data_IF_065445561726
#
_entry.id   IF_065445561726
#
_cell.length_a   1.000
_cell.length_b   1.000
_cell.length_c   1.000
_cell.angle_alpha   90.00
_cell.angle_beta   90.00
_cell.angle_gamma   90.00
#
_symmetry.space_group_name_H-M   'P 1'
#
loop_
_entity.id
_entity.type
_entity.pdbx_description
1 polymer ?
#
# COMPACT_ATOMS: atom_id res chain seq x y z
N UNK A 1 -21.88 -0.87 -16.24
CA UNK A 1 -21.72 -1.52 -14.98
C UNK A 1 -22.44 -1.86 -13.58
N UNK A 2 -23.04 -2.26 -12.86
CA UNK A 2 -23.97 -2.45 -12.08
C UNK A 2 -23.38 -1.56 -10.77
N UNK A 3 -23.79 -0.55 -9.86
CA UNK A 3 -23.29 -0.06 -9.03
C UNK A 3 -23.43 -0.67 -7.59
N UNK A 4 -23.70 -2.09 -7.35
CA UNK A 4 -23.71 -2.96 -6.41
C UNK A 4 -21.81 -3.56 -6.50
N UNK A 5 -21.05 -3.42 -8.05
CA UNK A 5 -19.94 -4.33 -8.35
C UNK A 5 -18.94 -3.28 -7.70
N UNK A 6 -19.32 -1.81 -7.55
CA UNK A 6 -18.44 -0.59 -7.22
C UNK A 6 -18.53 -0.79 -6.13
N UNK A 7 -19.67 -0.86 -5.56
CA UNK A 7 -19.73 -0.71 -3.98
C UNK A 7 -18.66 -2.12 -3.26
N UNK A 8 -19.10 -3.39 -4.04
CA UNK A 8 -18.35 -3.96 -3.10
C UNK A 8 -16.99 -4.09 -3.40
N UNK A 9 -16.71 -3.55 -4.78
CA UNK A 9 -15.00 -3.19 -5.30
C UNK A 9 -14.24 -2.40 -4.26
N UNK A 10 -15.20 -1.21 -3.63
CA UNK A 10 -14.80 -0.49 -2.95
C UNK A 10 -14.39 -1.05 -1.40
N UNK A 11 -15.50 -1.96 -0.54
CA UNK A 11 -15.23 -2.43 0.30
C UNK A 11 -14.11 -3.54 -0.02
N UNK A 12 -13.97 -3.93 -0.50
CA UNK A 12 -12.50 -5.32 -0.78
C UNK A 12 -11.16 -4.21 -0.52
N UNK A 13 -11.26 -3.39 -1.48
CA UNK A 13 -10.00 -2.52 -1.28
C UNK A 13 -10.07 -1.78 -0.19
N UNK A 14 -10.70 -1.56 0.88
CA UNK A 14 -10.60 -1.17 2.06
C UNK A 14 -10.04 -1.78 3.03
N UNK A 15 -10.72 -3.17 2.76
CA UNK A 15 -10.20 -4.32 3.72
C UNK A 15 -8.51 -4.26 3.84
N UNK A 16 -8.44 -4.94 2.41
CA UNK A 16 -7.17 -4.35 1.91
C UNK A 16 -6.20 -3.73 2.44
N UNK A 17 -6.30 -2.66 1.96
CA UNK A 17 -5.52 -1.08 2.57
C UNK A 17 -5.49 -1.49 4.10
N UNK A 18 -6.64 -1.67 4.84
CA UNK A 18 -6.53 -1.22 6.07
C UNK A 18 -5.48 -2.41 6.99
N UNK A 19 -5.41 -3.86 5.89
CA UNK A 19 -4.98 -4.63 6.29
C UNK A 19 -3.42 -4.03 6.12
N UNK A 20 -2.87 -3.89 5.20
CA UNK A 20 -1.09 -3.62 4.56
C UNK A 20 -1.13 -2.36 5.62
N UNK A 21 -1.83 -1.09 6.25
CA UNK A 21 -2.03 0.21 7.46
C UNK A 21 -1.15 -0.45 8.40
N UNK A 22 -1.85 -1.92 8.89
CA UNK A 22 -1.40 -2.88 10.13
C UNK A 22 -0.36 -3.01 10.19
N UNK A 23 0.76 -3.34 9.30
CA UNK A 23 2.27 -3.85 9.28
C UNK A 23 2.74 -2.56 8.64
N UNK A 24 2.48 -1.30 8.37
CA UNK A 24 3.39 -0.01 8.33
C UNK A 24 4.70 0.02 8.73
N UNK A 25 5.83 -0.04 7.90
CA UNK A 25 7.09 0.45 8.49
C UNK A 25 7.13 1.41 9.84
N UNK A 26 6.52 2.52 9.26
CA UNK A 26 6.47 3.85 9.80
C UNK A 26 5.28 3.98 10.86
N UNK A 27 5.40 4.07 12.42
CA UNK A 27 4.42 4.12 13.23
C UNK A 27 3.93 5.54 13.60
N UNK A 28 4.57 6.45 13.07
CA UNK A 28 4.25 7.93 13.50
C UNK A 28 3.33 7.97 12.45
N UNK A 29 3.43 7.35 10.85
CA UNK A 29 2.51 7.39 9.80
C UNK A 29 0.89 6.94 9.89
N UNK A 30 0.43 7.76 10.55
CA UNK A 30 -1.54 7.81 10.64
C UNK A 30 -2.12 7.15 9.00
N UNK A 31 -1.61 6.37 8.89
CA UNK A 31 -2.29 5.45 7.77
C UNK A 31 -3.69 5.47 7.45
N UNK A 32 -4.15 4.57 8.46
CA UNK A 32 -5.43 4.09 8.51
C UNK A 32 -6.36 5.02 9.11
N UNK A 33 -5.85 6.28 10.30
CA UNK A 33 -6.73 7.73 9.78
C UNK A 33 -6.87 8.37 8.40
N UNK A 34 -5.58 8.73 8.06
CA UNK A 34 -5.48 9.04 6.16
C UNK A 34 -6.73 8.04 5.31
N UNK A 35 -7.01 6.94 5.21
CA UNK A 35 -7.38 5.86 4.79
C UNK A 35 -8.97 6.09 4.89
N UNK A 36 -9.35 6.27 6.54
CA UNK A 36 -10.60 6.64 7.14
C UNK A 36 -10.73 8.17 6.40
N UNK A 37 -10.23 8.86 6.36
CA UNK A 37 -10.84 10.38 5.80
C UNK A 37 -10.68 10.25 4.00
N UNK A 38 -9.82 9.79 3.76
CA UNK A 38 -10.26 9.80 1.94
C UNK A 38 -11.91 8.63 1.54
N UNK A 39 -11.64 7.73 2.43
CA UNK A 39 -13.24 6.85 2.07
C UNK A 39 -14.71 8.14 2.75
N UNK A 40 -14.57 8.57 3.47
CA UNK A 40 -15.40 9.87 3.73
C UNK A 40 -15.51 10.65 3.14
N UNK A 41 -14.30 11.21 2.50
CA UNK A 41 -14.40 12.47 1.88
C UNK A 41 -15.54 12.17 0.59
N UNK A 42 -14.84 10.82 0.30
CA UNK A 42 -15.55 10.10 -1.33
C UNK A 42 -17.13 9.27 -1.00
N UNK A 43 -17.41 9.29 0.10
CA UNK A 43 -18.80 8.98 0.83
C UNK A 43 -19.92 9.51 -0.17
N UNK A 44 -19.88 10.51 -0.86
CA UNK A 44 -21.05 11.01 -1.43
C UNK A 44 -20.77 11.39 -2.98
N UNK A 45 -19.64 10.78 -3.44
CA UNK A 45 -19.61 10.30 -4.95
C UNK A 45 -20.87 9.44 -5.33
N UNK A 46 -21.69 9.70 -7.07
CA UNK A 46 -22.80 9.72 -7.38
C UNK A 46 -22.19 9.31 -8.64
N UNK A 47 -21.37 9.88 -9.47
CA UNK A 47 -20.67 9.58 -10.34
C UNK A 47 -20.04 8.26 -10.45
N UNK A 48 -20.12 7.48 -11.70
CA UNK A 48 -19.48 6.09 -11.78
C UNK A 48 -18.27 6.69 -12.50
N UNK A 49 -17.88 7.37 -12.88
CA UNK A 49 -16.25 8.08 -13.37
C UNK A 49 -15.49 8.40 -12.39
N UNK A 50 -15.87 9.48 -11.41
CA UNK A 50 -15.32 10.01 -10.24
C UNK A 50 -15.15 8.45 -9.38
N UNK A 51 -16.06 7.37 -9.34
CA UNK A 51 -15.72 6.30 -8.62
C UNK A 51 -14.92 5.65 -8.87
N UNK A 52 -14.64 5.52 -10.27
CA UNK A 52 -13.46 4.81 -10.77
C UNK A 52 -12.29 5.58 -10.56
N UNK A 53 -11.67 6.46 -10.99
CA UNK A 53 -11.00 7.50 -10.40
C UNK A 53 -10.64 7.28 -9.27
N UNK A 54 -11.31 7.44 -8.02
CA UNK A 54 -11.63 6.76 -6.89
C UNK A 54 -10.29 5.76 -6.32
N UNK A 55 -11.03 4.41 -6.78
CA UNK A 55 -10.64 3.53 -7.14
C UNK A 55 -9.32 2.97 -7.52
N UNK A 56 -9.29 3.60 -8.62
CA UNK A 56 -7.55 3.16 -9.49
C UNK A 56 -6.90 4.21 -8.43
N UNK A 57 -7.15 4.78 -7.98
CA UNK A 57 -6.60 6.31 -6.53
C UNK A 57 -6.02 4.56 -5.61
N UNK A 58 -6.65 4.26 -5.17
CA UNK A 58 -6.95 3.24 -4.00
C UNK A 58 -5.92 2.20 -4.26
N UNK A 59 -5.95 1.73 -5.47
CA UNK A 59 -5.14 0.53 -5.58
C UNK A 59 -3.60 1.12 -6.27
N UNK A 60 -3.60 2.20 -6.60
CA UNK A 60 -2.42 2.76 -6.52
C UNK A 60 -1.93 2.80 -5.39
N UNK A 61 -2.31 3.21 -4.33
CA UNK A 61 -1.91 3.42 -2.96
C UNK A 61 -1.23 1.98 -2.54
N UNK A 62 -2.16 0.86 -2.61
CA UNK A 62 -2.00 -0.42 -1.98
C UNK A 62 -0.70 -1.08 -3.04
N UNK A 63 -0.89 -0.77 -4.28
CA UNK A 63 0.56 -1.12 -5.18
C UNK A 63 2.05 -0.58 -4.36
N UNK A 64 1.76 0.90 -4.22
CA UNK A 64 3.21 1.59 -3.42
C UNK A 64 3.59 0.93 -2.38
N UNK A 65 2.15 0.87 -1.48
CA UNK A 65 2.75 0.13 -0.04
C UNK A 65 3.25 -1.36 -0.23
N UNK A 66 2.48 -2.22 -1.63
CA UNK A 66 3.46 -3.60 -1.29
C UNK A 66 5.04 -3.22 -2.18
N UNK A 67 5.23 -2.34 -2.52
CA UNK A 67 6.45 -1.88 -3.25
C UNK A 67 7.26 -1.50 -1.81
N UNK A 68 6.59 -0.97 -0.87
CA UNK A 68 7.85 -0.45 -0.21
C UNK A 68 8.17 -1.60 1.44
N UNK A 69 7.47 -2.32 1.49
CA UNK A 69 7.72 -3.63 1.84
C UNK A 69 8.51 -4.29 1.08
N UNK A 70 8.18 -5.05 -0.24
CA UNK A 70 9.16 -5.25 -0.97
C UNK A 70 10.92 -4.82 -0.83
N UNK A 71 10.92 -3.79 -1.19
CA UNK A 71 12.02 -2.76 -0.49
C UNK A 71 13.09 -3.07 0.35
N UNK A 72 12.15 -2.88 1.40
CA UNK A 72 12.46 -3.12 3.22
C UNK A 72 12.89 -4.22 3.24
N UNK A 73 12.25 -5.60 2.81
CA UNK A 73 12.99 -6.94 2.69
C UNK A 73 14.13 -6.95 2.18
N UNK A 74 14.34 -6.56 0.84
CA UNK A 74 15.56 -6.06 -0.04
C UNK A 74 16.52 -5.94 0.32
N UNK A 75 16.54 -4.99 0.95
CA UNK A 75 17.26 -3.83 2.16
C UNK A 75 18.00 -5.11 3.12
N UNK A 76 17.02 -5.49 4.02
CA UNK A 76 17.48 -6.22 4.71
C UNK A 76 18.32 -7.10 4.26
N UNK A 77 17.64 -8.09 3.16
CA UNK A 77 18.06 -9.41 2.55
C UNK A 77 19.95 -8.90 1.89
N UNK A 78 20.08 -8.03 1.51
CA UNK A 78 21.10 -7.31 0.84
C UNK A 78 22.42 -7.28 2.32
N UNK A 79 21.27 -6.32 3.36
CA UNK A 79 22.54 -6.32 3.92
C UNK A 79 23.13 -7.71 4.52
N UNK A 80 22.35 -9.09 5.39
CA UNK A 80 22.88 -10.10 5.59
C UNK A 80 23.91 -10.65 4.84
N UNK A 81 22.72 -10.97 3.49
CA UNK A 81 23.93 -11.57 2.21
C UNK A 81 25.12 -10.51 1.33
N UNK A 82 25.66 -9.18 1.80
CA UNK A 82 26.66 -8.92 0.85
C UNK A 82 27.52 -9.59 2.13
N UNK A 83 28.40 -9.94 1.31
CA UNK A 83 29.89 -10.52 1.26
C UNK A 83 30.50 -9.03 1.96
N UNK A 84 31.10 -8.43 2.66
CA UNK A 84 32.07 -7.84 2.95
C UNK A 84 32.88 -8.40 2.34
N UNK A 85 33.45 -7.54 1.48
CA UNK A 85 35.08 -7.80 0.43
C UNK A 85 35.75 -8.71 1.66
N UNK A 86 35.74 -10.00 0.68
CA UNK A 86 36.81 -10.66 1.71
C UNK A 86 37.69 -10.24 1.96
N UNK A 87 38.41 -10.54 3.18
CA UNK A 87 39.67 -10.31 3.61
C UNK A 87 40.57 -10.70 2.35
N UNK A 88 41.38 -9.76 1.47
CA UNK A 88 42.43 -10.16 0.65
C UNK A 88 43.28 -11.19 1.09
N UNK A 89 43.41 -12.29 0.59
CA UNK A 89 44.13 -13.35 0.95
C UNK A 89 45.75 -12.59 1.22
N UNK A 90 46.41 -12.77 2.32
CA UNK A 90 47.82 -12.57 2.43
C UNK A 90 48.73 -13.20 1.56
N UNK A 91 49.74 -12.24 0.57
CA UNK A 91 50.88 -12.46 -0.46
C UNK A 91 51.83 -13.20 -0.18
#
# INVERSE_FOLDING_TARGET
MSANSTRLRALALYKELHRLGRDYPDPNYDFLGKLRRMYEKNRHLKDPEEIEKALKLGEYIKNETLALYSLRKYRHLKRVYDPAPLPKPPL
#
